data_IF_539119698708
#
_entry.id   IF_539119698708
#
_cell.length_a   1.000
_cell.length_b   1.000
_cell.length_c   1.000
_cell.angle_alpha   90.00
_cell.angle_beta   90.00
_cell.angle_gamma   90.00
#
_symmetry.space_group_name_H-M   'P 1'
#
loop_
_entity.id
_entity.type
_entity.pdbx_description
1 polymer ?
#
# COMPACT_ATOMS: atom_id res chain seq x y z
N UNK A 1 -12.80 -13.43 -3.84
CA UNK A 1 -12.57 -11.90 -5.15
C UNK A 1 -11.64 -11.35 -4.47
N UNK A 2 -10.82 -11.01 -6.16
CA UNK A 2 -9.85 -10.22 -5.35
C UNK A 2 -10.13 -8.84 -5.45
N UNK A 3 -9.63 -7.83 -4.28
CA UNK A 3 -10.18 -6.62 -3.97
C UNK A 3 -8.80 -5.62 -5.07
N UNK A 4 -8.98 -4.23 -4.90
CA UNK A 4 -8.18 -3.45 -5.84
C UNK A 4 -8.52 -1.90 -5.13
N UNK A 5 -7.35 -2.05 -4.65
CA UNK A 5 -7.09 -0.33 -3.84
C UNK A 5 -6.48 -0.01 -4.71
N UNK A 6 -6.55 2.12 -5.13
CA UNK A 6 -5.84 2.69 -5.37
C UNK A 6 -5.23 3.86 -4.31
N UNK A 7 -3.96 3.83 -3.77
CA UNK A 7 -3.56 4.63 -3.07
C UNK A 7 -2.91 5.81 -3.85
N UNK A 8 -2.99 6.78 -3.37
CA UNK A 8 -2.36 8.24 -4.14
C UNK A 8 -0.77 8.12 -3.15
N UNK A 9 0.15 7.91 -3.69
CA UNK A 9 1.53 8.21 -2.95
C UNK A 9 2.39 8.94 -3.68
N UNK A 10 3.67 9.24 -3.00
CA UNK A 10 4.92 9.98 -4.26
C UNK A 10 5.25 8.79 -4.84
N UNK A 11 6.43 8.63 -5.83
CA UNK A 11 7.31 8.03 -6.25
C UNK A 11 8.83 7.60 -5.10
N UNK A 12 8.58 6.11 -5.22
CA UNK A 12 9.70 5.50 -4.09
C UNK A 12 8.61 4.58 -2.89
N UNK A 13 7.40 5.25 -2.64
CA UNK A 13 7.26 4.70 -2.06
C UNK A 13 6.12 3.67 -1.70
N UNK A 14 6.42 2.76 -3.04
CA UNK A 14 6.42 1.27 -3.49
C UNK A 14 6.79 0.41 -2.69
N UNK A 15 7.73 0.47 -1.94
CA UNK A 15 8.43 -0.83 -0.78
C UNK A 15 7.51 -0.52 0.54
N UNK A 16 7.46 0.78 0.58
CA UNK A 16 6.67 0.53 2.08
C UNK A 16 5.23 -0.23 1.73
N UNK A 17 4.57 0.70 0.83
CA UNK A 17 2.89 0.12 0.47
C UNK A 17 3.31 -1.63 -0.02
N UNK A 18 4.35 -2.20 -0.49
CA UNK A 18 4.23 -3.53 -0.65
C UNK A 18 4.45 -4.48 0.75
N UNK A 19 5.43 -3.49 1.46
CA UNK A 19 5.75 -4.15 2.84
C UNK A 19 5.04 -4.57 3.79
N UNK A 20 3.69 -3.36 3.51
CA UNK A 20 2.56 -2.99 4.64
C UNK A 20 1.66 -4.00 3.94
N UNK A 21 1.66 -4.33 2.77
CA UNK A 21 0.45 -5.19 1.71
C UNK A 21 0.98 -6.86 2.41
N UNK A 22 2.23 -7.06 2.49
CA UNK A 22 2.89 -8.41 2.61
C UNK A 22 3.09 -8.64 3.82
N UNK A 23 2.76 -7.87 5.13
CA UNK A 23 2.67 -8.25 6.46
C UNK A 23 1.31 -8.64 6.74
N UNK A 24 0.41 -8.03 5.67
CA UNK A 24 -0.95 -8.11 6.61
C UNK A 24 -1.57 -9.57 5.47
N UNK A 25 -0.94 -9.82 4.04
CA UNK A 25 -1.88 -11.11 3.52
C UNK A 25 -0.36 -12.05 3.19
N UNK A 26 0.50 -11.82 2.99
CA UNK A 26 1.59 -12.59 3.16
C UNK A 26 2.64 -12.30 1.85
N UNK A 27 3.81 -12.98 1.71
CA UNK A 27 4.50 -12.15 0.61
C UNK A 27 3.82 -12.61 -0.52
N UNK A 28 3.78 -12.24 -2.13
CA UNK A 28 3.10 -12.90 -2.83
C UNK A 28 1.65 -13.11 -3.03
N UNK A 29 1.16 -13.16 -2.05
CA UNK A 29 -0.39 -12.54 -2.03
C UNK A 29 -1.48 -11.36 -2.63
N UNK A 30 0.02 -10.47 -3.06
CA UNK A 30 -0.35 -9.10 -3.08
C UNK A 30 0.65 -8.43 -4.11
N UNK A 31 0.05 -7.25 -5.35
CA UNK A 31 0.82 -7.12 -6.69
C UNK A 31 0.60 -5.38 -6.33
N UNK A 32 1.06 -4.71 -6.44
CA UNK A 32 1.82 -3.19 -6.79
C UNK A 32 1.90 -3.23 -7.69
N UNK A 33 0.95 -2.10 -8.53
CA UNK A 33 1.48 -1.47 -9.86
C UNK A 33 1.54 0.18 -9.94
N UNK A 34 2.44 0.84 -10.02
CA UNK A 34 2.65 2.08 -10.24
C UNK A 34 1.89 2.39 -11.58
N UNK A 35 0.75 3.17 -11.46
CA UNK A 35 0.38 4.12 -12.96
C UNK A 35 -0.73 5.21 -12.88
N UNK A 36 -0.64 5.90 -13.50
CA UNK A 36 -1.14 7.39 -13.73
C UNK A 36 -0.73 7.99 -12.14
N UNK A 37 0.50 8.34 -11.77
CA UNK A 37 0.68 8.58 -10.36
C UNK A 37 -0.28 8.52 -9.32
N UNK A 38 -0.60 6.83 -9.03
CA UNK A 38 -0.99 6.29 -8.23
C UNK A 38 -0.24 4.69 -7.77
N UNK A 39 -0.31 4.21 -7.00
CA UNK A 39 -0.09 3.06 -6.81
C UNK A 39 -1.44 2.10 -6.75
N UNK A 40 -1.69 0.85 -7.59
CA UNK A 40 -2.79 0.39 -8.16
C UNK A 40 -2.32 -1.06 -6.93
N UNK A 41 -3.22 -1.62 -6.17
CA UNK A 41 -2.48 -2.61 -5.13
C UNK A 41 -3.96 -3.58 -5.67
N UNK A 42 -3.40 -4.75 -5.50
CA UNK A 42 -4.28 -5.87 -6.11
C UNK A 42 -4.00 -6.85 -4.95
N UNK A 43 -5.13 -7.18 -3.48
CA UNK A 43 -5.29 -7.66 -2.34
C UNK A 43 -6.00 -8.87 -2.71
N UNK A 44 -5.78 -9.88 -1.80
CA UNK A 44 -7.14 -11.47 -1.72
C UNK A 44 -8.14 -10.80 -0.83
N UNK A 45 -8.43 -9.68 0.02
CA UNK A 45 -9.49 -9.02 0.41
C UNK A 45 -9.38 -7.87 0.64
N UNK A 46 -10.58 -6.94 0.73
CA UNK A 46 -10.48 -5.78 1.04
C UNK A 46 -10.29 -5.11 2.20
N UNK A 47 -9.40 -4.45 2.25
CA UNK A 47 -9.05 -3.88 3.88
C UNK A 47 -9.88 -3.33 4.37
N UNK A 48 -9.91 -3.67 5.90
CA UNK A 48 -10.30 -2.73 6.79
C UNK A 48 -10.22 -1.59 6.83
N UNK A 49 -11.08 -0.61 7.89
CA UNK A 49 -11.05 1.06 7.78
C UNK A 49 -9.80 1.10 8.58
N UNK A 50 -8.92 0.28 9.74
CA UNK A 50 -7.75 0.26 10.37
C UNK A 50 -6.66 0.00 9.84
N UNK A 51 -6.58 -1.12 8.46
CA UNK A 51 -5.94 -1.24 8.01
C UNK A 51 -5.48 -0.28 6.58
N UNK A 52 -6.58 0.43 6.03
CA UNK A 52 -6.71 1.78 5.31
C UNK A 52 -5.98 2.28 6.03
N UNK A 53 -6.09 3.25 7.25
CA UNK A 53 -5.58 3.98 7.77
C UNK A 53 -4.34 3.79 8.37
N UNK A 54 -3.88 2.80 8.63
CA UNK A 54 -2.67 1.97 8.46
C UNK A 54 -1.16 2.51 7.14
N UNK A 55 -2.77 1.60 6.01
CA UNK A 55 -1.58 1.94 4.94
C UNK A 55 -1.47 3.62 4.51
N UNK A 56 -2.47 4.17 4.51
CA UNK A 56 -2.17 5.82 4.70
C UNK A 56 -0.66 6.25 5.71
N UNK A 57 -1.24 6.07 6.93
CA UNK A 57 -0.19 6.12 7.63
C UNK A 57 1.37 5.89 7.53
N UNK A 58 1.72 4.75 6.71
CA UNK A 58 3.06 4.12 6.32
C UNK A 58 3.59 4.99 5.67
N UNK A 59 2.38 5.53 4.21
CA UNK A 59 2.78 5.97 2.84
C UNK A 59 2.88 7.85 3.65
N UNK A 60 2.25 8.08 4.91
CA UNK A 60 2.76 9.63 5.13
C UNK A 60 4.07 9.59 6.39
N UNK A 61 4.38 8.44 6.80
CA UNK A 61 5.73 8.67 7.65
C UNK A 61 6.92 8.01 7.01
N UNK A 62 6.76 7.87 5.61
CA UNK A 62 8.31 7.65 5.03
C UNK A 62 8.42 9.27 4.30
N UNK A 63 7.66 9.83 4.40
CA UNK A 63 7.78 11.33 4.29
C UNK A 63 8.64 12.53 4.92
N UNK A 64 8.26 11.56 6.68
CA UNK A 64 8.08 12.34 7.97
C UNK A 64 9.72 11.82 8.61
N UNK A 65 10.99 10.80 8.01
CA UNK A 65 12.12 10.74 8.29
C UNK A 65 12.85 11.55 7.79
N UNK A 66 12.85 12.86 8.37
CA UNK A 66 13.81 14.02 8.47
C UNK A 66 13.93 14.23 9.92
N UNK A 67 14.77 13.59 10.47
CA UNK A 67 15.72 14.29 11.81
C UNK A 67 16.75 13.72 11.88
#
# INVERSE_FOLDING_TARGET
MAATVSVRATYGEDNAIATYLANIFGYGQCSVIWRRARYICRIPRYLTAREIQGLQDAVRGSHYSTD
#
